data_IF_160320092330
#
_entry.id   IF_160320092330
#
_cell.length_a   1.000
_cell.length_b   1.000
_cell.length_c   1.000
_cell.angle_alpha   90.00
_cell.angle_beta   90.00
_cell.angle_gamma   90.00
#
_symmetry.space_group_name_H-M   'P 1'
#
loop_
_entity.id
_entity.type
_entity.pdbx_description
1 polymer ?
#
# COMPACT_ATOMS: atom_id res chain seq x y z
N UNK A 1 -6.28 -16.69 2.19
CA UNK A 1 -7.00 -15.45 1.38
C UNK A 1 -5.91 -15.27 0.23
N UNK A 2 -6.69 -14.71 -0.72
CA UNK A 2 -5.96 -13.81 -1.66
C UNK A 2 -5.95 -12.40 -1.27
N UNK A 3 -5.23 -11.53 -1.42
CA UNK A 3 -5.21 -9.97 -0.65
C UNK A 3 -4.97 -9.94 -2.28
N UNK A 4 -5.29 -8.08 -2.72
CA UNK A 4 -4.80 -7.31 -3.96
C UNK A 4 -4.18 -6.29 -3.36
N UNK A 5 -2.75 -6.02 -4.07
CA UNK A 5 -2.48 -4.92 -3.73
C UNK A 5 -1.89 -4.15 -5.52
N UNK A 6 -1.63 -3.05 -5.14
CA UNK A 6 -0.88 -2.35 -6.24
C UNK A 6 0.29 -1.77 -6.51
N UNK A 7 0.72 -2.00 -7.91
CA UNK A 7 2.00 -1.07 -8.02
C UNK A 7 2.21 -0.69 -9.43
N UNK A 8 2.11 1.15 -9.43
CA UNK A 8 1.75 1.33 -10.40
C UNK A 8 2.55 3.16 -10.79
N UNK A 9 2.70 2.99 -12.00
CA UNK A 9 3.25 4.36 -12.35
C UNK A 9 2.17 5.39 -12.82
N UNK A 10 2.67 6.82 -12.77
CA UNK A 10 1.04 7.68 -13.45
C UNK A 10 1.77 9.01 -13.76
N UNK A 11 1.69 8.97 -14.86
CA UNK A 11 2.59 10.51 -15.15
C UNK A 11 1.01 11.55 -15.95
N UNK A 12 0.84 12.26 -15.76
CA UNK A 12 -0.14 13.20 -16.56
C UNK A 12 -0.02 15.18 -16.18
N UNK A 13 -0.56 15.76 -17.20
CA UNK A 13 0.19 17.12 -17.10
C UNK A 13 -1.63 17.61 -16.87
N UNK A 14 -2.36 17.66 -17.13
CA UNK A 14 -3.46 18.03 -16.90
C UNK A 14 -4.59 16.73 -16.30
N UNK A 15 -5.58 16.91 -15.46
CA UNK A 15 -5.77 18.80 -15.41
C UNK A 15 -4.95 19.16 -14.33
N UNK A 16 -3.84 18.63 -13.80
CA UNK A 16 -2.78 18.92 -12.77
C UNK A 16 -1.85 17.96 -12.67
N UNK A 17 -0.43 18.88 -13.01
CA UNK A 17 0.62 17.86 -13.50
C UNK A 17 0.74 16.64 -12.29
N UNK A 18 0.97 15.51 -12.32
CA UNK A 18 0.99 14.29 -11.56
C UNK A 18 2.34 13.15 -12.13
N UNK A 19 3.31 13.16 -11.32
CA UNK A 19 4.85 12.14 -11.54
C UNK A 19 4.30 11.29 -10.74
N UNK A 20 3.66 9.84 -10.61
CA UNK A 20 3.60 9.36 -9.08
C UNK A 20 4.39 7.69 -9.79
N UNK A 21 4.67 7.60 -8.95
CA UNK A 21 5.02 5.83 -8.95
C UNK A 21 5.50 4.88 -7.34
N UNK A 22 4.29 4.40 -7.43
CA UNK A 22 4.49 3.09 -6.13
C UNK A 22 4.57 2.03 -6.40
N UNK A 23 5.83 1.87 -5.70
CA UNK A 23 6.07 -0.16 -5.44
C UNK A 23 5.66 -0.36 -4.40
N UNK A 24 4.56 -1.58 -4.72
CA UNK A 24 3.78 -2.23 -3.04
C UNK A 24 4.69 -3.28 -2.68
N UNK A 25 4.86 -3.78 -1.79
CA UNK A 25 5.32 -5.11 -1.39
C UNK A 25 4.62 -5.02 0.00
N UNK A 26 4.07 -6.26 -0.13
CA UNK A 26 3.15 -6.97 0.95
C UNK A 26 4.17 -8.09 2.18
N UNK A 27 3.57 -8.04 3.51
CA UNK A 27 4.37 -8.80 4.08
C UNK A 27 3.05 -9.39 5.08
N UNK A 28 2.97 -10.46 5.55
CA UNK A 28 2.56 -11.00 6.83
C UNK A 28 3.76 -11.17 8.20
N UNK A 29 2.58 -10.46 8.97
CA UNK A 29 3.36 -10.31 10.31
C UNK A 29 3.03 -11.85 11.26
N UNK A 30 4.28 -12.42 11.35
CA UNK A 30 4.30 -13.59 12.19
C UNK A 30 5.58 -13.52 13.09
N UNK A 31 4.90 -13.93 14.54
CA UNK A 31 5.75 -14.09 15.49
C UNK A 31 6.92 -12.87 15.79
N UNK A 32 6.45 -11.58 15.56
CA UNK A 32 7.37 -10.59 15.41
C UNK A 32 8.48 -10.51 14.48
N UNK A 33 7.89 -11.02 13.24
CA UNK A 33 9.07 -10.91 11.96
C UNK A 33 8.28 -10.47 10.38
N UNK A 34 8.49 -9.77 9.82
CA UNK A 34 7.77 -9.75 8.89
C UNK A 34 8.29 -10.73 7.43
N UNK A 35 7.50 -12.00 7.04
CA UNK A 35 7.37 -12.51 6.22
C UNK A 35 6.74 -11.96 4.89
N UNK A 36 8.00 -11.63 3.77
CA UNK A 36 7.37 -11.37 2.48
C UNK A 36 6.65 -11.96 2.11
N UNK A 37 4.89 -12.24 1.36
CA UNK A 37 4.74 -12.70 0.75
C UNK A 37 4.76 -12.57 -0.99
N UNK A 38 4.52 -13.82 -1.44
CA UNK A 38 4.67 -14.00 -3.07
C UNK A 38 3.32 -13.59 -3.61
N UNK A 39 3.64 -13.27 -4.45
CA UNK A 39 1.92 -12.36 -5.41
C UNK A 39 1.92 -12.90 -6.68
N UNK A 40 1.26 -13.00 -7.24
CA UNK A 40 1.00 -13.27 -8.89
C UNK A 40 0.84 -12.05 -9.01
N UNK A 41 1.74 -11.38 -10.80
CA UNK A 41 1.01 -10.24 -10.79
C UNK A 41 0.33 -10.69 -11.81
N UNK A 42 -0.55 -9.40 -12.30
CA UNK A 42 -1.78 -9.40 -13.92
C UNK A 42 -1.87 -7.91 -13.68
N UNK A 43 -2.22 -7.64 -15.46
CA UNK A 43 -2.08 -6.54 -15.62
C UNK A 43 -3.36 -5.89 -15.01
N UNK A 44 -3.44 -4.58 -14.73
CA UNK A 44 -4.98 -3.75 -13.98
C UNK A 44 -6.07 -4.06 -15.01
N UNK A 45 -7.36 -4.10 -14.57
CA UNK A 45 -8.53 -3.86 -15.52
C UNK A 45 -9.83 -3.05 -14.72
N UNK A 46 -10.49 -2.64 -15.33
CA UNK A 46 -11.35 -1.92 -15.14
C UNK A 46 -12.43 -2.02 -13.86
N UNK A 47 -12.21 -3.78 -13.20
CA UNK A 47 -12.53 -4.11 -12.25
C UNK A 47 -12.08 -3.81 -10.33
N UNK A 48 -10.56 -3.47 -11.07
CA UNK A 48 -10.17 -3.20 -9.88
C UNK A 48 -9.73 -1.57 -9.67
N UNK A 49 -10.63 -0.39 -10.55
CA UNK A 49 -10.54 0.70 -10.19
C UNK A 49 -10.84 1.46 -9.01
N UNK A 50 -12.14 1.00 -8.45
CA UNK A 50 -12.41 0.90 -6.78
C UNK A 50 -12.03 0.16 -5.65
N UNK A 51 -10.98 -1.18 -6.07
CA UNK A 51 -10.05 -1.29 -5.13
C UNK A 51 -8.86 -0.72 -5.09
N UNK A 52 -8.56 0.11 -6.06
CA UNK A 52 -7.98 1.39 -6.16
C UNK A 52 -7.97 2.25 -5.83
N UNK A 53 -9.29 3.10 -5.61
CA UNK A 53 -9.44 3.71 -5.22
C UNK A 53 -9.59 4.16 -3.46
N UNK A 54 -10.32 2.72 -3.30
CA UNK A 54 -9.91 2.53 -1.43
C UNK A 54 -8.55 2.63 -1.21
N UNK A 55 -7.77 1.60 -1.78
CA UNK A 55 -6.20 1.75 -1.45
C UNK A 55 -5.59 3.11 -1.27
N UNK A 56 -5.57 3.48 -2.52
CA UNK A 56 -4.80 5.29 -2.60
C UNK A 56 -5.60 6.08 -2.17
N UNK A 57 -6.92 6.66 -2.47
CA UNK A 57 -8.02 7.29 -2.37
C UNK A 57 -7.53 8.12 -0.84
N UNK A 58 -7.41 7.81 0.18
CA UNK A 58 -7.30 8.17 1.87
C UNK A 58 -5.82 8.23 1.97
N UNK A 59 -4.98 6.85 1.46
CA UNK A 59 -3.00 6.81 1.66
C UNK A 59 -2.21 8.30 0.53
N UNK A 60 -2.78 8.25 -0.32
CA UNK A 60 -1.93 8.95 -1.48
C UNK A 60 -2.92 10.29 -2.02
N UNK A 61 -4.17 10.60 -1.52
CA UNK A 61 -5.59 11.43 -2.45
C UNK A 61 -5.31 11.35 -3.57
N UNK A 62 -5.11 9.86 -4.07
CA UNK A 62 -5.21 9.99 -5.18
C UNK A 62 -6.62 8.86 -5.71
N UNK A 63 -6.92 9.00 -6.99
CA UNK A 63 -8.18 7.76 -7.79
C UNK A 63 -7.61 7.56 -8.79
N UNK A 64 -8.76 6.42 -9.32
CA UNK A 64 -8.42 5.87 -10.57
C UNK A 64 -8.92 7.27 -11.84
N UNK A 65 -9.49 7.82 -11.33
CA UNK A 65 -9.68 9.27 -12.54
C UNK A 65 -8.88 10.16 -12.41
N UNK A 66 -7.58 10.55 -11.13
CA UNK A 66 -6.44 11.10 -11.86
C UNK A 66 -5.49 10.35 -11.72
N UNK A 67 -5.34 9.36 -12.17
CA UNK A 67 -4.21 8.52 -13.27
C UNK A 67 -4.64 8.47 -14.33
N UNK A 68 -5.94 8.32 -14.73
CA UNK A 68 -5.78 7.61 -16.55
C UNK A 68 -5.90 8.85 -17.45
N UNK A 69 -5.71 10.13 -16.73
CA UNK A 69 -5.99 11.60 -17.61
C UNK A 69 -4.50 11.57 -18.26
N UNK A 70 -3.56 10.88 -17.89
CA UNK A 70 -1.98 10.51 -18.94
C UNK A 70 -1.91 9.39 -18.88
N UNK A 71 -0.21 9.08 -19.16
CA UNK A 71 0.54 7.89 -19.32
C UNK A 71 0.09 7.08 -17.85
N UNK A 72 -0.67 5.96 -17.57
CA UNK A 72 -1.02 4.48 -16.16
C UNK A 72 -0.87 3.60 -16.77
N UNK A 73 0.29 2.70 -16.17
CA UNK A 73 0.71 1.37 -16.16
C UNK A 73 0.57 1.21 -14.27
N UNK A 74 -0.25 -0.12 -14.20
CA UNK A 74 -0.41 -0.64 -13.00
C UNK A 74 -0.80 -2.03 -13.16
N UNK A 75 0.74 -2.79 -12.27
CA UNK A 75 0.24 -3.91 -12.22
C UNK A 75 -0.48 -4.17 -10.72
N UNK A 76 -1.23 -5.73 -10.95
CA UNK A 76 -1.94 -5.50 -10.08
C UNK A 76 -1.76 -6.77 -9.39
N UNK A 77 -1.11 -7.24 -7.77
CA UNK A 77 -0.64 -8.20 -7.38
C UNK A 77 -1.06 -8.87 -6.30
N UNK A 78 -1.91 -9.87 -6.83
CA UNK A 78 -2.54 -11.15 -6.23
C UNK A 78 -1.76 -12.62 -4.99
N UNK A 79 -1.58 -11.32 -3.82
CA UNK A 79 -1.22 -12.57 -2.85
C UNK A 79 -1.71 -13.24 -2.25
N UNK A 80 -1.22 -14.83 -2.10
CA UNK A 80 -2.18 -15.40 -1.02
C UNK A 80 -1.56 -15.16 0.62
N UNK A 81 -1.99 -15.00 1.33
CA UNK A 81 -1.80 -14.46 2.86
C UNK A 81 -2.81 -15.62 3.65
N UNK A 82 -1.88 -16.22 5.21
CA UNK A 82 -2.76 -17.29 5.55
C UNK A 82 -2.65 -16.78 7.18
N UNK A 83 -2.32 -15.66 7.42
CA UNK A 83 -1.62 -14.78 8.80
C UNK A 83 -2.60 -13.96 8.99
N UNK A 84 -2.98 -13.39 10.23
CA UNK A 84 -4.14 -12.91 10.70
C UNK A 84 -3.46 -10.75 10.81
N UNK A 85 -2.31 -10.82 10.69
CA UNK A 85 -2.29 -9.29 10.16
C UNK A 85 -0.97 -9.13 8.81
N UNK A 86 -1.61 -7.76 7.78
CA UNK A 86 -0.59 -7.69 6.85
C UNK A 86 -0.06 -6.57 6.77
N UNK A 87 0.89 -6.46 6.20
CA UNK A 87 1.45 -5.02 5.64
C UNK A 87 1.97 -4.92 4.53
N UNK A 88 1.06 -4.03 3.89
CA UNK A 88 1.46 -3.48 2.89
C UNK A 88 2.66 -2.36 2.96
N UNK A 89 3.59 -2.21 2.15
CA UNK A 89 4.39 -1.35 2.35
C UNK A 89 4.34 -0.75 0.57
N UNK A 90 4.45 0.64 0.87
CA UNK A 90 4.52 1.13 -0.44
C UNK A 90 5.62 2.20 -0.36
N UNK A 91 7.12 2.17 -1.34
CA UNK A 91 7.50 3.06 -1.86
C UNK A 91 7.27 3.71 -2.80
N UNK A 92 6.75 5.01 -2.42
CA UNK A 92 5.96 6.24 -3.62
C UNK A 92 7.08 6.91 -3.90
N UNK A 93 7.09 7.26 -5.12
CA UNK A 93 7.61 8.58 -5.39
C UNK A 93 6.68 9.65 -6.21
N UNK A 94 6.74 10.72 -5.47
CA UNK A 94 5.67 11.90 -5.63
C UNK A 94 6.45 12.98 -5.95
N UNK A 95 6.91 13.09 -7.72
CA UNK A 95 7.84 13.85 -8.36
C UNK A 95 8.92 13.44 -7.80
N UNK A 96 9.94 14.50 -7.04
CA UNK A 96 11.02 14.36 -6.60
C UNK A 96 10.97 13.70 -4.83
N UNK A 97 10.39 13.62 -4.32
CA UNK A 97 10.01 13.45 -3.13
C UNK A 97 9.76 11.87 -3.25
N UNK A 98 10.55 11.42 -1.95
CA UNK A 98 10.19 9.77 -1.96
C UNK A 98 9.95 9.59 -0.31
N UNK A 99 8.82 8.56 -0.59
CA UNK A 99 8.19 8.30 0.78
C UNK A 99 7.68 6.76 0.93
N UNK A 100 7.78 6.16 2.28
CA UNK A 100 7.75 5.22 2.72
C UNK A 100 6.02 5.31 3.57
N UNK A 101 5.15 4.46 3.01
CA UNK A 101 3.84 4.48 3.87
C UNK A 101 3.58 2.92 3.99
N UNK A 102 2.48 2.82 5.04
CA UNK A 102 2.47 1.50 6.02
C UNK A 102 0.62 1.38 5.46
N UNK A 103 0.32 0.24 5.26
CA UNK A 103 -1.36 -0.05 5.62
C UNK A 103 -1.09 -1.13 6.00
N UNK A 104 -1.86 -1.09 7.29
CA UNK A 104 -2.31 -2.66 8.46
C UNK A 104 -3.55 -2.99 8.11
N UNK A 105 -3.31 -4.63 7.25
CA UNK A 105 -4.94 -5.13 7.31
C UNK A 105 -4.79 -5.95 8.52
N UNK A 106 -6.26 -6.01 9.27
CA UNK A 106 -6.24 -7.50 10.22
C UNK A 106 -7.26 -8.36 9.41
N UNK A 107 -6.86 -9.45 9.32
CA UNK A 107 -8.21 -10.53 9.13
C UNK A 107 -8.64 -11.06 10.04
N UNK A 108 -10.19 -11.26 9.90
CA UNK A 108 -10.74 -11.94 10.80
C UNK A 108 -11.84 -12.55 10.26
N UNK A 109 -12.08 -14.07 10.20
CA UNK A 109 -13.16 -14.75 9.88
C UNK A 109 -13.45 -14.85 8.14
N UNK A 110 -12.43 -14.44 7.66
CA UNK A 110 -12.36 -14.57 6.21
C UNK A 110 -12.62 -12.78 5.54
N UNK A 111 -12.80 -12.22 6.57
CA UNK A 111 -13.01 -10.75 6.16
C UNK A 111 -11.61 -10.26 6.31
N UNK A 112 -11.28 -9.21 5.60
CA UNK A 112 -10.07 -8.05 5.47
C UNK A 112 -10.60 -6.69 5.85
N UNK A 113 -9.86 -6.51 6.96
CA UNK A 113 -10.50 -4.88 7.26
C UNK A 113 -9.01 -4.09 7.82
N UNK A 114 -9.02 -2.98 7.08
CA UNK A 114 -7.98 -1.96 7.05
C UNK A 114 -8.13 -1.70 8.41
N UNK A 115 -7.33 -1.77 9.61
CA UNK A 115 -6.76 -1.12 10.63
C UNK A 115 -6.19 0.61 10.73
N UNK A 116 -5.65 0.20 10.09
CA UNK A 116 -4.52 1.63 10.25
C UNK A 116 -3.97 1.73 8.65
N UNK A 117 -3.84 3.02 8.15
CA UNK A 117 -3.06 3.49 6.71
C UNK A 117 -2.03 4.94 6.71
N UNK A 118 -0.76 4.76 6.43
CA UNK A 118 -0.62 6.16 6.63
C UNK A 118 -1.52 7.36 5.21
N UNK A 119 -1.25 8.82 5.30
CA UNK A 119 -1.92 9.47 4.86
C UNK A 119 -0.82 10.12 4.49
N UNK A 120 -0.69 10.98 3.35
CA UNK A 120 0.35 11.56 2.60
C UNK A 120 0.69 12.68 3.22
N UNK A 121 -0.66 13.45 3.55
CA UNK A 121 -0.78 14.63 4.12
C UNK A 121 -0.85 14.71 5.39
N UNK A 122 -0.09 15.32 6.21
CA UNK A 122 -0.37 15.29 7.47
C UNK A 122 0.43 13.65 8.21
N UNK A 123 1.39 13.36 7.45
CA UNK A 123 2.38 11.97 7.74
C UNK A 123 3.27 12.55 8.62
N UNK A 124 2.68 12.34 10.09
CA UNK A 124 3.75 12.37 11.04
C UNK A 124 5.15 11.46 11.26
N UNK A 125 5.57 12.26 12.12
CA UNK A 125 7.05 11.54 12.51
C UNK A 125 7.26 9.80 12.37
N UNK A 126 8.48 9.50 11.86
CA UNK A 126 8.40 8.33 12.09
C UNK A 126 8.53 7.36 12.78
N UNK A 127 9.16 7.59 14.69
CA UNK A 127 8.95 7.26 15.67
C UNK A 127 7.66 6.77 16.12
N UNK A 128 6.48 7.54 16.04
CA UNK A 128 5.03 8.18 16.36
C UNK A 128 4.33 6.58 15.31
N UNK A 129 4.69 6.99 14.12
CA UNK A 129 4.10 5.78 13.25
C UNK A 129 4.66 4.35 13.53
N UNK A 130 6.15 4.33 13.71
CA UNK A 130 5.97 2.97 13.98
C UNK A 130 5.67 2.28 14.98
N UNK A 131 5.63 3.11 16.33
CA UNK A 131 4.61 2.75 17.58
C UNK A 131 3.84 2.23 17.00
N UNK A 132 2.54 2.71 16.36
CA UNK A 132 1.39 2.54 16.35
C UNK A 132 1.65 1.14 15.33
N UNK A 133 1.79 1.31 14.25
CA UNK A 133 2.19 -0.07 13.59
C UNK A 133 2.80 -1.32 14.47
N UNK A 134 3.70 -1.00 15.13
CA UNK A 134 4.50 -1.89 15.71
C UNK A 134 3.38 -2.47 16.84
N UNK A 135 2.48 -2.00 17.29
CA UNK A 135 1.41 -1.82 18.40
C UNK A 135 0.48 -2.87 17.45
N UNK A 136 0.03 -2.57 16.10
CA UNK A 136 -1.11 -3.02 15.47
C UNK A 136 -0.60 -4.45 15.00
N UNK A 137 0.07 -4.89 14.42
CA UNK A 137 1.14 -5.85 13.84
C UNK A 137 1.60 -6.94 14.22
N UNK A 138 2.35 -6.21 15.90
CA UNK A 138 3.17 -7.29 16.78
C UNK A 138 4.68 -6.93 15.82
N UNK A 139 4.98 -5.91 14.98
CA UNK A 139 6.25 -6.13 14.49
C UNK A 139 6.99 -5.35 15.45
N UNK A 140 8.61 -5.53 16.05
CA UNK A 140 9.29 -4.93 16.21
C UNK A 140 9.77 -3.53 15.62
N UNK A 141 10.04 -1.96 15.96
CA UNK A 141 9.93 -1.01 14.72
C UNK A 141 11.64 -1.40 14.04
N UNK A 142 12.46 -2.20 14.52
CA UNK A 142 13.72 -1.98 13.74
C UNK A 142 13.23 -3.35 12.58
N UNK A 143 12.44 -3.78 12.78
CA UNK A 143 11.47 -4.98 11.88
C UNK A 143 11.34 -4.31 10.43
N UNK A 144 10.46 -2.86 10.82
CA UNK A 144 9.31 -1.94 10.01
C UNK A 144 10.46 -1.38 9.60
N UNK A 145 11.66 -0.41 10.06
CA UNK A 145 12.74 0.16 9.38
C UNK A 145 13.12 -0.17 8.46
N UNK A 146 13.40 -2.22 8.17
CA UNK A 146 13.85 -2.89 7.54
C UNK A 146 13.28 -3.52 6.33
N UNK A 147 11.55 -2.87 6.30
CA UNK A 147 10.90 -2.81 5.05
C UNK A 147 11.10 -2.08 3.95
#
# INVERSE_FOLDING_TARGET
>A
MRLKAFSFEAKASEPRPLDVRVDTRVYEARRGRAVRLRCDERPFSLDDALDFDLEFGDTLQLTYADVVHGTFSCRVLDCDAAGDVIVKVLDARLGERRVKLFIVLAVEEGDVKRIYADRITGLGEWQERAAKISRLSSLPPSQLEAL
#
